data_IF_282576408792
#
_entry.id   IF_282576408792
#
_cell.length_a   1.000
_cell.length_b   1.000
_cell.length_c   1.000
_cell.angle_alpha   90.00
_cell.angle_beta   90.00
_cell.angle_gamma   90.00
#
_symmetry.space_group_name_H-M   'P 1'
#
loop_
_entity.id
_entity.type
_entity.pdbx_description
1 polymer ?
#
# COMPACT_ATOMS: atom_id res chain seq x y z
N UNK A 1 -5.13 23.60 -14.03
CA UNK A 1 -4.08 22.81 -14.04
C UNK A 1 -3.58 21.57 -13.71
N UNK A 2 -3.01 21.37 -14.48
CA UNK A 2 -2.32 19.93 -14.15
C UNK A 2 -1.26 19.88 -13.27
N UNK A 3 -1.06 19.53 -12.08
CA UNK A 3 -0.12 19.42 -11.06
C UNK A 3 1.03 18.51 -11.11
N UNK A 4 1.98 18.80 -10.82
CA UNK A 4 3.75 17.66 -11.00
C UNK A 4 2.70 16.27 -10.46
N UNK A 5 2.68 14.90 -10.21
CA UNK A 5 2.94 14.07 -9.42
C UNK A 5 4.00 14.15 -8.44
N UNK A 6 4.76 14.79 -8.12
CA UNK A 6 5.67 14.69 -7.38
C UNK A 6 4.80 16.26 -6.32
N UNK A 7 4.25 17.09 -7.01
CA UNK A 7 3.46 18.02 -5.95
C UNK A 7 2.24 17.27 -5.52
N UNK A 8 1.41 16.56 -5.63
CA UNK A 8 0.20 15.74 -5.61
C UNK A 8 0.55 14.28 -4.75
N UNK A 9 1.39 13.75 -4.41
CA UNK A 9 2.02 13.30 -3.27
C UNK A 9 2.32 14.34 -2.10
N UNK A 10 3.50 15.58 -1.91
CA UNK A 10 3.29 16.06 -1.08
C UNK A 10 2.26 16.69 -0.57
N UNK A 11 1.18 17.03 -1.55
CA UNK A 11 -0.22 17.76 -0.44
C UNK A 11 -1.18 16.38 -0.02
N UNK A 12 -0.30 15.41 -0.53
CA UNK A 12 -1.42 14.30 0.11
C UNK A 12 -0.44 14.09 2.02
N UNK A 13 0.97 14.25 1.53
CA UNK A 13 1.80 13.93 2.79
C UNK A 13 1.34 15.06 4.01
N UNK A 14 0.74 16.24 3.46
CA UNK A 14 1.06 17.46 4.22
C UNK A 14 -0.51 17.91 4.50
N UNK A 15 -1.54 17.43 4.07
CA UNK A 15 -2.80 17.67 4.05
C UNK A 15 -3.43 17.26 5.23
N UNK A 16 -4.16 17.43 5.85
CA UNK A 16 -5.47 16.86 7.06
C UNK A 16 -6.42 16.15 6.45
N UNK A 17 -6.71 15.97 5.44
CA UNK A 17 -8.14 15.83 4.90
C UNK A 17 -7.87 15.35 3.45
N UNK A 18 -7.82 14.42 2.68
CA UNK A 18 -8.29 14.10 1.33
C UNK A 18 -8.86 13.16 1.50
N UNK A 19 -9.89 14.28 0.04
CA UNK A 19 -11.13 13.07 -0.49
C UNK A 19 -10.90 12.83 -1.89
N UNK A 20 -11.30 11.93 -2.28
CA UNK A 20 -11.31 11.66 -4.07
C UNK A 20 -12.90 12.23 -4.27
N UNK A 21 -13.55 12.73 -5.49
CA UNK A 21 -14.80 13.27 -5.89
C UNK A 21 -14.67 12.44 -7.38
N UNK A 22 -15.79 11.85 -7.15
CA UNK A 22 -16.06 11.19 -8.53
C UNK A 22 -17.47 11.66 -8.90
N UNK A 23 -18.18 12.08 -10.16
CA UNK A 23 -18.86 12.01 -10.81
C UNK A 23 -19.54 11.24 -12.02
N UNK A 24 -20.58 10.71 -11.85
CA UNK A 24 -21.31 9.65 -12.83
C UNK A 24 -22.11 9.89 -12.85
N UNK A 25 -22.87 9.14 -14.45
CA UNK A 25 -24.19 9.06 -14.33
C UNK A 25 -25.65 9.90 -13.74
N UNK A 26 -24.96 11.56 -13.24
CA UNK A 26 -25.77 12.56 -12.33
C UNK A 26 -25.28 11.82 -11.04
N UNK A 27 -24.51 11.22 -10.57
CA UNK A 27 -24.33 10.98 -9.44
C UNK A 27 -23.04 11.60 -8.76
N UNK A 28 -22.95 12.01 -7.62
CA UNK A 28 -21.68 12.12 -7.12
C UNK A 28 -21.26 11.90 -6.03
N UNK A 29 -20.19 11.29 -6.21
CA UNK A 29 -19.52 10.42 -4.94
C UNK A 29 -18.39 10.77 -4.36
N UNK A 30 -18.40 11.15 -2.99
CA UNK A 30 -16.87 11.50 -2.45
C UNK A 30 -16.67 10.22 -1.58
N UNK A 31 -15.23 10.00 -1.71
CA UNK A 31 -14.87 8.76 -1.16
C UNK A 31 -13.52 9.56 0.07
N UNK A 32 -13.60 9.38 1.23
CA UNK A 32 -12.33 9.99 1.89
C UNK A 32 -11.37 8.84 2.11
N UNK A 33 -10.24 9.55 2.07
CA UNK A 33 -8.68 8.43 1.26
C UNK A 33 -7.86 9.25 2.92
N UNK A 34 -7.99 10.43 2.99
CA UNK A 34 -7.31 10.81 4.59
C UNK A 34 -8.07 11.30 5.37
N UNK A 35 -8.47 11.44 6.45
CA UNK A 35 -9.03 12.05 7.34
C UNK A 35 -8.19 12.52 9.04
N UNK A 36 -7.30 13.83 8.97
CA UNK A 36 -6.62 13.69 10.37
C UNK A 36 -7.75 14.14 11.70
N UNK A 37 -7.55 13.11 12.31
CA UNK A 37 -8.47 13.19 14.18
C UNK A 37 -9.84 13.02 13.86
N UNK A 38 -10.31 12.50 12.99
CA UNK A 38 -11.70 11.93 12.52
C UNK A 38 -12.10 10.93 12.24
N UNK A 39 -12.71 10.50 12.92
CA UNK A 39 -13.04 8.52 13.23
C UNK A 39 -14.52 8.32 12.76
N UNK A 40 -14.69 7.62 12.07
CA UNK A 40 -16.09 6.76 12.44
C UNK A 40 -16.32 5.64 11.62
N UNK A 41 -16.98 5.23 11.48
CA UNK A 41 -17.00 3.29 11.44
C UNK A 41 -17.11 3.78 10.03
N UNK A 42 -18.05 4.36 8.87
CA UNK A 42 -18.03 4.90 7.59
C UNK A 42 -16.49 5.64 6.95
N UNK A 43 -16.11 5.96 7.74
CA UNK A 43 -15.09 7.31 7.11
C UNK A 43 -14.54 7.14 5.90
N UNK A 44 -13.63 5.84 5.68
CA UNK A 44 -13.33 5.27 4.15
C UNK A 44 -14.06 4.19 3.54
N UNK A 45 -15.51 4.50 3.93
CA UNK A 45 -16.20 4.03 2.86
C UNK A 45 -16.63 5.05 1.86
N UNK A 46 -17.32 4.39 0.65
CA UNK A 46 -17.67 5.97 -0.24
C UNK A 46 -18.87 6.26 0.09
N UNK A 47 -19.47 7.50 -0.31
CA UNK A 47 -20.09 8.19 0.17
C UNK A 47 -20.99 8.56 -1.17
N UNK A 48 -22.36 8.45 -1.30
CA UNK A 48 -23.00 8.81 -2.19
C UNK A 48 -23.83 10.08 -1.82
N UNK A 49 -24.37 11.02 -3.23
CA UNK A 49 -25.09 12.49 -2.18
C UNK A 49 -26.46 11.98 -2.67
N UNK A 50 -27.17 11.87 -1.62
CA UNK A 50 -28.53 11.78 -1.40
C UNK A 50 -29.23 13.26 -0.94
N UNK A 51 -29.84 13.97 -1.96
CA UNK A 51 -30.23 15.52 -1.71
C UNK A 51 -28.96 16.41 -1.01
N UNK A 52 -29.00 17.03 0.71
CA UNK A 52 -28.15 17.57 0.66
C UNK A 52 -27.16 17.08 1.47
N UNK A 53 -27.85 15.72 1.44
CA UNK A 53 -26.36 14.84 2.49
C UNK A 53 -25.34 13.76 1.44
N UNK A 54 -24.57 13.62 2.21
CA UNK A 54 -23.51 12.53 1.96
C UNK A 54 -23.89 11.40 2.72
N UNK A 55 -24.27 10.10 1.76
CA UNK A 55 -24.76 8.95 2.63
C UNK A 55 -23.72 7.90 2.41
N UNK A 56 -22.86 6.80 3.52
CA UNK A 56 -22.00 6.17 3.29
C UNK A 56 -22.86 4.96 2.45
N UNK A 57 -21.73 4.45 1.51
CA UNK A 57 -22.13 3.21 0.38
C UNK A 57 -21.82 1.75 1.52
N UNK A 58 -22.82 0.97 3.14
CA UNK A 58 -22.36 0.25 2.99
C UNK A 58 -22.78 -1.10 2.76
N UNK A 59 -23.18 -0.96 1.26
CA UNK A 59 -23.52 -2.42 0.81
C UNK A 59 -22.60 -2.60 0.05
N UNK A 60 -21.82 -3.63 -0.16
CA UNK A 60 -20.59 -4.19 -0.92
C UNK A 60 -21.07 -4.05 -2.24
N UNK A 61 -22.03 -4.49 -2.39
CA UNK A 61 -22.37 -4.81 -4.34
C UNK A 61 -22.53 -3.25 -4.99
N UNK A 62 -23.09 -2.26 -3.89
CA UNK A 62 -23.32 -1.12 -4.40
C UNK A 62 -22.13 -0.62 -4.60
N UNK A 63 -20.98 -0.66 -3.51
CA UNK A 63 -20.12 0.05 -3.66
C UNK A 63 -18.65 -0.99 -4.95
N UNK A 64 -19.24 -2.25 -5.04
CA UNK A 64 -18.39 -2.60 -6.18
C UNK A 64 -19.20 -2.06 -8.04
N UNK A 65 -20.12 -2.11 -7.32
CA UNK A 65 -20.95 -1.32 -9.02
C UNK A 65 -20.53 0.01 -9.07
N UNK A 66 -20.05 0.99 -8.33
CA UNK A 66 -19.61 2.18 -8.63
C UNK A 66 -18.01 2.27 -8.90
N UNK A 67 -17.71 1.14 -8.24
CA UNK A 67 -16.14 1.13 -8.77
C UNK A 67 -15.81 0.31 -9.80
N UNK A 68 -16.81 -0.55 -10.08
CA UNK A 68 -16.81 -0.88 -12.11
C UNK A 68 -17.36 0.20 -12.80
N UNK A 69 -18.11 0.93 -12.63
CA UNK A 69 -18.37 2.27 -13.14
C UNK A 69 -17.13 3.15 -13.28
N UNK A 70 -16.52 2.94 -12.64
CA UNK A 70 -15.08 4.20 -12.36
C UNK A 70 -13.90 3.41 -13.44
N UNK A 71 -13.37 2.13 -13.56
CA UNK A 71 -12.79 1.35 -13.75
C UNK A 71 -13.16 1.23 -15.46
N UNK A 72 -14.66 1.31 -15.81
CA UNK A 72 -14.42 1.69 -17.50
C UNK A 72 -14.50 2.56 -18.55
N UNK A 73 -14.16 3.88 -17.23
CA UNK A 73 -13.44 4.94 -17.63
C UNK A 73 -11.93 5.29 -18.07
N UNK A 74 -11.34 4.62 -19.34
CA UNK A 74 -10.23 4.56 -20.03
C UNK A 74 -9.00 4.31 -19.26
N UNK A 75 -8.17 4.08 -19.52
CA UNK A 75 -6.77 3.71 -19.34
C UNK A 75 -5.85 4.62 -18.44
N UNK A 76 -6.42 6.13 -19.08
CA UNK A 76 -5.84 7.21 -18.97
C UNK A 76 -6.19 8.19 -17.54
N UNK A 77 -7.23 7.51 -17.37
CA UNK A 77 -8.44 7.84 -15.81
C UNK A 77 -7.82 6.91 -14.79
N UNK A 78 -7.67 4.96 -15.23
CA UNK A 78 -7.21 4.52 -14.35
C UNK A 78 -5.47 4.49 -13.76
N UNK A 79 -4.76 5.66 -14.47
CA UNK A 79 -3.26 6.23 -14.39
C UNK A 79 -3.66 7.05 -13.38
N UNK A 80 -4.91 8.29 -13.79
CA UNK A 80 -5.11 9.43 -12.55
C UNK A 80 -5.20 8.64 -10.99
N UNK A 81 -6.00 7.88 -11.41
CA UNK A 81 -6.01 7.18 -9.56
C UNK A 81 -5.15 6.26 -9.05
N UNK A 82 -4.19 5.72 -9.80
CA UNK A 82 -3.09 5.20 -8.91
C UNK A 82 -2.48 5.85 -8.17
N UNK A 83 -2.12 5.69 -6.83
CA UNK A 83 -1.59 5.89 -6.11
C UNK A 83 -0.06 6.04 -6.66
N UNK A 84 1.08 7.04 -5.64
CA UNK A 84 2.36 6.83 -5.81
C UNK A 84 3.15 5.57 -5.40
N UNK A 85 2.72 4.88 -4.57
CA UNK A 85 2.91 3.39 -4.68
C UNK A 85 2.31 2.79 -5.49
N UNK A 86 1.69 2.33 -6.37
CA UNK A 86 1.03 1.51 -7.48
C UNK A 86 1.91 2.21 -8.51
N UNK A 87 2.35 3.38 -8.74
CA UNK A 87 2.88 3.92 -9.70
C UNK A 87 4.57 3.65 -9.83
N UNK A 88 4.70 3.24 -8.86
CA UNK A 88 6.12 2.91 -7.91
C UNK A 88 6.32 1.22 -8.68
N UNK A 89 5.04 0.03 -8.16
CA UNK A 89 5.39 -1.05 -8.40
C UNK A 89 4.85 -0.81 -10.03
N UNK A 90 4.41 -0.10 -11.38
CA UNK A 90 4.24 -0.48 -12.21
C UNK A 90 5.59 -0.09 -12.96
N UNK A 91 6.21 1.11 -12.72
CA UNK A 91 7.50 0.97 -12.67
C UNK A 91 8.18 0.43 -12.79
N UNK A 92 8.72 -0.41 -11.37
CA UNK A 92 9.57 -1.53 -11.37
C UNK A 92 9.38 -2.98 -11.73
N UNK A 93 7.74 -3.29 -12.33
CA UNK A 93 7.28 -4.30 -13.15
C UNK A 93 8.25 -4.14 -14.58
N UNK A 94 8.09 -2.77 -15.41
CA UNK A 94 8.32 -2.68 -16.52
C UNK A 94 10.46 -2.92 -16.59
N UNK A 95 11.02 -2.27 -15.41
CA UNK A 95 12.30 -2.38 -15.24
C UNK A 95 12.87 -3.70 -15.00
N UNK A 96 11.41 -4.34 -14.16
CA UNK A 96 12.41 -5.98 -13.81
C UNK A 96 12.86 -6.73 -14.54
N UNK A 97 12.72 -6.53 -16.05
CA UNK A 97 13.30 -7.12 -17.19
C UNK A 97 14.31 -6.82 -17.96
N UNK A 98 15.07 -6.08 -17.31
CA UNK A 98 16.10 -4.87 -17.88
C UNK A 98 17.40 -5.25 -17.25
N UNK A 99 18.03 -5.66 -17.62
CA UNK A 99 19.08 -6.20 -16.82
C UNK A 99 20.23 -5.08 -17.07
N UNK A 100 20.10 -3.77 -18.00
CA UNK A 100 21.09 -2.81 -18.17
C UNK A 100 20.81 -1.33 -17.06
N UNK A 101 19.36 -1.38 -16.65
CA UNK A 101 18.78 -0.31 -15.38
C UNK A 101 19.56 -0.29 -13.97
N UNK A 102 20.76 -1.28 -14.02
CA UNK A 102 21.36 -1.29 -12.63
C UNK A 102 21.35 -0.50 -11.33
N UNK A 103 21.33 0.77 -11.80
CA UNK A 103 21.41 1.85 -10.72
C UNK A 103 19.53 2.54 -10.32
N UNK A 104 18.84 2.10 -11.81
CA UNK A 104 16.94 2.36 -11.36
C UNK A 104 16.57 1.12 -10.24
N UNK A 105 17.18 0.19 -10.43
CA UNK A 105 16.59 -1.30 -10.25
C UNK A 105 17.43 -0.82 -8.60
N UNK A 106 18.27 -0.49 -8.43
CA UNK A 106 18.54 -0.25 -7.10
C UNK A 106 18.16 0.60 -6.01
N UNK A 107 17.90 2.29 -6.82
CA UNK A 107 16.59 2.88 -6.34
C UNK A 107 15.51 2.39 -6.24
N UNK A 108 15.25 1.98 -7.18
CA UNK A 108 13.51 1.05 -6.54
C UNK A 108 13.31 0.18 -5.52
N UNK A 109 14.59 -0.58 -5.28
CA UNK A 109 14.83 -1.95 -3.92
C UNK A 109 14.70 -1.16 -2.60
N UNK A 110 15.54 0.29 -2.67
CA UNK A 110 15.66 1.01 -1.76
C UNK A 110 14.11 1.67 -1.22
N UNK A 111 13.66 2.19 -2.30
CA UNK A 111 12.47 2.96 -2.46
C UNK A 111 11.33 2.19 -1.73
N UNK A 112 11.08 0.58 -2.55
CA UNK A 112 9.64 -0.48 -2.45
C UNK A 112 9.78 -0.95 -1.08
N UNK A 113 11.30 -1.17 -0.62
CA UNK A 113 11.71 -1.55 0.83
C UNK A 113 11.15 -0.42 1.99
N UNK A 114 11.14 1.10 1.75
CA UNK A 114 10.85 1.76 2.61
C UNK A 114 9.42 1.68 2.57
N UNK A 115 8.46 1.23 2.00
CA UNK A 115 7.17 1.32 1.77
C UNK A 115 6.41 -0.42 2.40
N UNK A 116 7.01 -1.67 2.07
CA UNK A 116 6.81 -3.13 1.93
C UNK A 116 7.25 -3.62 3.06
N UNK A 117 8.49 -3.27 4.09
CA UNK A 117 9.18 -3.42 4.87
C UNK A 117 9.92 -2.63 6.04
N UNK A 118 9.08 -1.43 5.52
CA UNK A 118 9.26 -0.46 6.97
C UNK A 118 10.78 0.53 6.77
N UNK A 119 10.64 1.40 8.10
CA UNK A 119 12.41 2.50 7.87
C UNK A 119 13.24 2.25 8.60
N UNK A 120 13.30 1.02 9.41
CA UNK A 120 14.33 0.58 10.31
C UNK A 120 15.85 0.79 9.39
N UNK A 121 16.83 1.55 10.01
CA UNK A 121 17.61 1.61 8.94
C UNK A 121 18.57 0.18 8.93
N UNK A 122 18.94 -1.00 9.98
CA UNK A 122 19.26 -2.06 10.16
C UNK A 122 18.73 -3.03 9.02
N UNK A 123 17.97 -3.03 9.15
CA UNK A 123 16.71 -3.88 8.12
C UNK A 123 16.70 -3.28 6.57
N UNK A 124 17.07 -2.20 6.32
CA UNK A 124 16.84 -1.59 5.10
C UNK A 124 18.28 -2.17 4.71
N UNK A 125 19.32 -1.77 5.59
CA UNK A 125 20.48 -2.35 5.41
C UNK A 125 20.83 -3.62 4.75
N UNK A 126 20.14 -4.50 5.54
CA UNK A 126 20.49 -6.23 5.01
C UNK A 126 19.47 -6.45 3.63
N UNK A 127 18.24 -5.67 3.72
CA UNK A 127 17.17 -5.84 2.59
C UNK A 127 17.97 -5.25 0.96
N UNK A 128 19.03 -4.27 0.86
CA UNK A 128 19.49 -3.81 0.13
C UNK A 128 20.68 -4.79 -0.45
N UNK A 129 21.29 -5.73 0.53
CA UNK A 129 21.65 -6.69 0.08
C UNK A 129 21.63 -8.11 0.37
N UNK A 130 20.38 -8.42 0.44
CA UNK A 130 19.74 -10.07 0.36
C UNK A 130 18.44 -9.56 -0.51
N UNK A 131 17.74 -8.31 -1.05
CA UNK A 131 16.54 -8.94 -1.84
C UNK A 131 16.92 -8.12 -3.26
N UNK A 132 16.38 -8.57 -3.97
CA UNK A 132 16.22 -8.21 -5.61
C UNK A 132 14.71 -7.68 -5.39
N UNK A 133 14.67 -6.75 -6.91
CA UNK A 133 13.32 -6.11 -7.50
C UNK A 133 12.37 -7.24 -7.66
N UNK A 134 12.58 -8.13 -7.93
CA UNK A 134 11.70 -9.73 -7.99
C UNK A 134 10.96 -10.24 -6.77
N UNK A 135 11.75 -9.94 -5.22
CA UNK A 135 11.66 -10.52 -4.39
C UNK A 135 10.45 -9.33 -4.02
N UNK A 136 10.93 -8.32 -4.12
CA UNK A 136 9.73 -7.24 -3.59
C UNK A 136 8.83 -7.29 -4.41
N UNK A 137 8.52 -7.18 -5.66
CA UNK A 137 7.41 -7.51 -6.63
C UNK A 137 6.86 -8.79 -6.32
N UNK A 138 7.28 -10.07 -5.61
CA UNK A 138 6.52 -10.58 -5.03
C UNK A 138 6.27 -10.46 -3.90
N UNK A 139 6.07 -10.26 -3.09
CA UNK A 139 5.82 -9.54 -1.63
C UNK A 139 4.40 -8.51 -2.10
N UNK A 140 4.12 -7.72 -3.35
CA UNK A 140 3.24 -6.85 -3.49
C UNK A 140 1.91 -7.50 -4.06
N UNK A 141 2.22 -8.32 -4.78
CA UNK A 141 1.46 -9.58 -5.71
C UNK A 141 0.71 -10.13 -4.77
N UNK A 142 1.22 -10.26 -3.68
CA UNK A 142 0.55 -11.05 -2.21
C UNK A 142 0.47 -10.47 -0.95
N UNK A 143 0.04 -9.09 -1.62
CA UNK A 143 -0.11 -8.08 -0.52
C UNK A 143 -1.60 -7.80 -0.23
N UNK A 144 -2.22 -7.87 0.91
CA UNK A 144 -3.66 -7.91 0.50
C UNK A 144 -3.71 -6.33 1.54
N UNK A 145 -4.48 -5.50 0.88
CA UNK A 145 -4.27 -4.25 0.99
C UNK A 145 -3.33 -3.41 1.14
N UNK A 146 -2.73 -2.42 1.58
CA UNK A 146 -1.61 -1.62 1.67
C UNK A 146 -0.17 -1.13 2.99
N UNK A 147 0.71 -0.84 2.25
CA UNK A 147 1.74 -0.38 3.60
C UNK A 147 2.17 -1.55 3.83
N UNK A 148 3.14 -1.59 4.75
CA UNK A 148 4.13 -2.59 5.23
C UNK A 148 4.13 -3.96 5.72
N UNK A 149 4.32 -4.97 5.23
CA UNK A 149 4.25 -6.62 6.05
C UNK A 149 4.41 -6.27 7.22
N UNK A 150 4.04 -7.02 8.25
CA UNK A 150 4.42 -7.27 9.50
C UNK A 150 5.90 -7.51 9.61
N UNK A 151 6.72 -7.20 10.94
CA UNK A 151 8.31 -7.65 11.40
C UNK A 151 8.33 -9.14 11.26
N UNK A 152 7.47 -9.55 11.38
CA UNK A 152 7.75 -11.51 11.62
C UNK A 152 8.25 -11.66 10.28
N UNK A 153 7.01 -11.65 9.53
CA UNK A 153 6.90 -11.64 7.62
C UNK A 153 8.40 -11.35 6.88
N UNK A 154 8.46 -9.78 7.38
CA UNK A 154 9.95 -9.26 6.81
C UNK A 154 10.95 -10.03 7.23
N UNK A 155 10.38 -10.23 8.55
CA UNK A 155 12.44 -11.03 9.07
C UNK A 155 12.51 -12.86 8.56
N UNK A 156 11.25 -13.65 8.39
CA UNK A 156 11.15 -14.44 7.93
C UNK A 156 11.60 -14.55 6.10
N UNK A 157 11.06 -13.52 5.62
CA UNK A 157 11.64 -13.39 4.24
C UNK A 157 13.14 -13.20 3.96
N UNK A 158 13.53 -12.22 5.00
CA UNK A 158 15.05 -11.84 4.99
C UNK A 158 16.00 -13.21 5.29
N UNK A 159 15.39 -13.89 5.92
CA UNK A 159 16.54 -15.02 6.65
C UNK A 159 16.15 -16.21 5.22
N UNK A 160 15.10 -16.36 4.72
CA UNK A 160 15.22 -16.82 3.64
C UNK A 160 16.17 -16.80 2.34
N UNK A 161 16.20 -15.29 2.32
CA UNK A 161 16.99 -14.86 0.75
C UNK A 161 18.35 -14.84 1.34
N UNK A 162 18.87 -14.15 3.20
CA UNK A 162 20.35 -15.12 3.58
C UNK A 162 20.70 -16.21 3.15
N UNK A 163 19.50 -16.93 3.91
CA UNK A 163 20.20 -18.85 3.45
C UNK A 163 19.85 -18.96 1.60
N UNK A 164 19.11 -18.59 1.07
CA UNK A 164 19.41 -18.72 -0.55
C UNK A 164 20.87 -18.02 -1.27
N UNK A 165 21.10 -16.64 -0.67
CA UNK A 165 22.71 -16.39 -0.85
C UNK A 165 23.30 -16.81 -0.69
N UNK A 166 23.75 -18.15 0.48
CA UNK A 166 24.00 -18.73 1.34
C UNK A 166 25.07 -20.19 0.21
N UNK A 167 25.71 -20.10 -0.51
CA UNK A 167 26.43 -21.05 -1.68
C UNK A 167 27.37 -22.12 -0.72
N UNK A 168 27.57 -22.01 0.79
CA UNK A 168 28.20 -23.05 1.56
C UNK A 168 27.25 -24.34 1.43
N UNK A 169 25.97 -24.54 1.64
CA UNK A 169 25.35 -25.31 1.33
C UNK A 169 24.10 -25.54 0.27
N UNK A 170 23.10 -26.34 -0.13
CA UNK A 170 21.89 -26.55 -0.63
C UNK A 170 20.57 -26.51 -0.25
N UNK A 171 20.50 -25.09 0.26
CA UNK A 171 19.27 -24.88 1.08
C UNK A 171 18.26 -24.21 0.08
N UNK A 172 17.95 -24.82 -1.11
CA UNK A 172 17.09 -24.91 -1.84
C UNK A 172 16.23 -26.16 -1.69
N UNK A 173 17.27 -27.11 -1.47
CA UNK A 173 16.26 -28.64 -0.97
C UNK A 173 15.97 -28.72 -0.11
N UNK A 174 15.92 -27.69 1.52
CA UNK A 174 15.45 -28.10 2.70
C UNK A 174 15.20 -26.67 2.79
N UNK A 175 14.73 -25.54 1.97
CA UNK A 175 13.27 -24.42 1.93
C UNK A 175 12.50 -25.19 1.61
N UNK A 176 11.04 -24.81 2.56
CA UNK A 176 9.83 -25.05 1.99
C UNK A 176 9.32 -23.52 1.10
N UNK A 177 8.57 -24.00 0.15
CA UNK A 177 8.32 -22.90 -0.66
C UNK A 177 6.83 -22.38 0.21
N UNK A 178 7.35 -21.34 0.83
CA UNK A 178 5.98 -20.73 1.43
C UNK A 178 4.85 -20.10 0.52
N UNK A 179 3.55 -20.74 0.39
CA UNK A 179 2.31 -20.08 -0.27
C UNK A 179 1.95 -19.29 1.14
N UNK A 180 2.16 -17.81 0.98
CA UNK A 180 1.58 -16.92 2.24
C UNK A 180 1.24 -15.78 1.62
N UNK A 181 -0.04 -15.35 2.02
CA UNK A 181 -0.77 -13.82 1.86
C UNK A 181 -0.08 -13.04 3.11
N UNK A 182 -0.03 -11.64 2.51
CA UNK A 182 0.52 -10.54 3.39
C UNK A 182 -0.52 -9.86 3.90
N UNK A 183 -0.93 -9.56 5.17
CA UNK A 183 -1.43 -8.54 5.29
C UNK A 183 -1.14 -7.04 5.53
N UNK A 184 -1.39 -5.94 4.62
CA UNK A 184 -1.08 -4.55 4.58
C UNK A 184 -1.08 -3.63 6.41
N UNK A 185 -0.27 -2.92 6.62
CA UNK A 185 -0.35 -1.99 7.88
C UNK A 185 -1.90 -1.43 7.18
N UNK A 186 -2.45 -0.82 6.33
CA UNK A 186 -4.19 -0.14 6.33
C UNK A 186 -4.73 -0.74 6.61
N UNK A 187 -4.80 -2.47 6.55
CA UNK A 187 -5.91 -3.62 6.84
C UNK A 187 -5.83 -3.16 8.31
N UNK A 188 -4.56 -3.49 9.63
CA UNK A 188 -4.68 -3.60 10.70
C UNK A 188 -5.42 -2.10 11.14
N UNK A 189 -4.75 -0.97 10.41
CA UNK A 189 -5.40 0.30 11.05
C UNK A 189 -6.78 0.43 10.93
N UNK A 190 -7.29 -0.18 9.60
CA UNK A 190 -8.54 0.39 9.46
C UNK A 190 -9.36 -0.64 10.28
N UNK A 191 -8.96 -2.01 11.27
CA UNK A 191 -9.49 -2.65 11.71
C UNK A 191 -9.41 -2.33 13.27
N UNK A 192 -8.51 -1.69 13.59
CA UNK A 192 -8.46 -0.95 14.88
C UNK A 192 -8.95 0.34 15.13
N UNK A 193 -9.15 1.28 13.85
CA UNK A 193 -10.20 2.50 13.96
C UNK A 193 -11.50 1.90 13.94
N UNK A 194 -12.30 0.91 13.29
CA UNK A 194 -13.28 0.42 13.02
C UNK A 194 -14.18 -0.42 14.22
N UNK A 195 -13.03 -0.78 15.33
CA UNK A 195 -13.78 -1.21 16.32
C UNK A 195 -13.50 -0.48 17.73
N UNK A 196 -12.78 1.14 17.61
CA UNK A 196 -12.74 2.10 18.37
C UNK A 196 -11.56 1.98 19.19
N UNK A 197 -10.52 0.89 19.11
CA UNK A 197 -9.59 0.51 20.05
C UNK A 197 -8.60 1.79 19.52
N UNK A 198 -8.60 2.94 18.86
CA UNK A 198 -7.79 3.73 18.50
C UNK A 198 -7.03 4.49 19.77
N UNK A 199 -7.67 4.74 20.85
CA UNK A 199 -7.43 5.69 21.90
C UNK A 199 -6.52 4.64 22.98
N UNK A 200 -6.95 3.37 22.97
CA UNK A 200 -6.39 2.33 23.51
C UNK A 200 -4.66 2.26 22.92
N UNK A 201 -4.92 1.46 21.57
CA UNK A 201 -3.50 1.57 21.41
C UNK A 201 -2.50 2.99 21.28
N UNK A 202 -3.21 3.66 21.01
CA UNK A 202 -2.29 5.16 21.60
C UNK A 202 -1.67 5.20 22.74
N UNK A 203 -2.45 4.92 24.14
CA UNK A 203 -2.16 4.79 24.97
C UNK A 203 -1.00 3.58 25.64
N UNK A 204 -0.94 2.62 24.87
CA UNK A 204 -0.11 1.72 25.06
C UNK A 204 1.07 2.34 24.17
N UNK A 205 1.33 3.07 23.31
CA UNK A 205 2.37 3.25 22.75
C UNK A 205 3.42 4.32 23.43
N UNK A 206 2.66 4.89 24.38
CA UNK A 206 3.24 6.01 25.16
C UNK A 206 3.94 5.38 26.47
N UNK A 207 3.78 4.52 27.18
CA UNK A 207 4.24 3.74 28.15
C UNK A 207 5.28 2.86 27.84
N UNK A 208 5.86 2.52 27.01
CA UNK A 208 7.11 2.50 26.34
C UNK A 208 8.37 3.35 26.30
N UNK A 209 8.19 4.52 26.28
CA UNK A 209 9.17 5.71 26.15
C UNK A 209 9.37 5.84 27.23
#
# INVERSE_FOLDING_TARGET
GRHSFKTVARIRETTQVLLDVHRSDGMTCVHPLKCWQRYSLTMFLPHIREGEAFVPLVNSADAARLFAHLSDRSAVDAERHLDYWDRLFLKAREIAGDESAVEERKKLVDQLSRVLLGREKRMLSLVREYFSLEDLLAIKDRLIGTGFIGGKSAGMLLARNILRADRGFDWQRHLELHDSYFVGSDVFYSYIVQNGWWKTLMAHKTREG
#
